data_IF_482412301113
#
_entry.id   IF_482412301113
#
_cell.length_a   1.000
_cell.length_b   1.000
_cell.length_c   1.000
_cell.angle_alpha   90.00
_cell.angle_beta   90.00
_cell.angle_gamma   90.00
#
_symmetry.space_group_name_H-M   'P 1'
#
loop_
_entity.id
_entity.type
_entity.pdbx_description
1 polymer ?
#
# COMPACT_ATOMS: atom_id res chain seq x y z
N UNK A 1 0.36 -10.99 -17.87
CA UNK A 1 0.77 -10.30 -17.29
C UNK A 1 0.96 -11.05 -15.83
N UNK A 2 1.68 -11.97 -15.38
CA UNK A 2 1.40 -12.92 -14.60
C UNK A 2 0.89 -12.15 -13.18
N UNK A 3 0.06 -12.88 -12.61
CA UNK A 3 -0.76 -12.78 -11.16
C UNK A 3 -0.12 -14.45 -10.65
N UNK A 4 0.64 -14.31 -9.86
CA UNK A 4 1.56 -14.93 -9.03
C UNK A 4 2.34 -14.35 -8.57
N UNK A 5 1.82 -13.83 -7.25
CA UNK A 5 2.58 -13.56 -6.26
C UNK A 5 2.52 -13.17 -4.57
N UNK A 6 1.93 -14.32 -3.98
CA UNK A 6 2.03 -14.03 -2.30
C UNK A 6 3.67 -13.77 -2.17
N UNK A 7 3.85 -12.87 -1.87
CA UNK A 7 5.14 -12.64 -1.32
C UNK A 7 5.00 -12.91 -0.03
N UNK A 8 5.94 -14.46 -0.06
CA UNK A 8 5.40 -15.53 1.36
C UNK A 8 6.25 -15.26 2.00
N UNK A 9 7.51 -15.03 1.88
CA UNK A 9 8.84 -14.77 2.76
C UNK A 9 8.96 -13.05 2.79
N UNK A 10 7.95 -12.35 2.32
CA UNK A 10 8.38 -10.58 2.37
C UNK A 10 7.44 -10.17 3.27
N UNK A 11 5.96 -9.83 2.49
CA UNK A 11 4.68 -8.95 2.53
C UNK A 11 4.18 -9.76 3.81
N UNK A 12 3.71 -10.78 3.61
CA UNK A 12 2.81 -11.89 4.13
C UNK A 12 3.17 -11.87 6.05
N UNK A 13 4.13 -12.08 6.91
CA UNK A 13 4.54 -12.08 7.39
C UNK A 13 4.86 -10.98 8.33
N UNK A 14 4.83 -10.09 7.71
CA UNK A 14 5.32 -8.28 8.11
C UNK A 14 3.97 -8.25 8.24
N UNK A 15 2.45 -8.08 7.57
CA UNK A 15 1.47 -7.74 7.88
C UNK A 15 1.12 -8.41 8.48
N UNK A 16 0.79 -9.88 8.99
CA UNK A 16 0.75 -10.82 10.04
C UNK A 16 1.64 -10.42 11.63
N UNK A 17 2.18 -10.08 11.50
CA UNK A 17 3.32 -9.23 12.69
C UNK A 17 2.32 -7.82 13.16
N UNK A 18 2.03 -7.15 12.07
CA UNK A 18 1.39 -5.97 12.37
C UNK A 18 0.15 -6.30 13.16
N UNK A 19 -0.67 -7.23 12.17
CA UNK A 19 -2.40 -7.42 12.82
C UNK A 19 -2.12 -8.01 14.59
N UNK A 20 -0.85 -8.78 14.86
CA UNK A 20 -0.54 -9.66 15.77
C UNK A 20 -0.29 -8.72 16.86
N UNK A 21 0.70 -7.40 16.80
CA UNK A 21 0.48 -6.34 17.56
C UNK A 21 -0.35 -5.66 17.97
N UNK A 22 -1.26 -5.16 16.68
CA UNK A 22 -2.39 -4.38 17.11
C UNK A 22 -3.25 -5.41 17.57
N UNK A 23 -3.59 -6.68 17.54
CA UNK A 23 -4.45 -7.58 18.39
C UNK A 23 -4.11 -7.61 20.25
N UNK A 24 -2.17 -7.65 20.08
CA UNK A 24 -1.66 -8.12 21.55
C UNK A 24 -1.89 -6.27 22.28
N UNK A 25 -1.97 -5.35 21.54
CA UNK A 25 -1.95 -4.19 22.14
C UNK A 25 -1.12 -3.39 22.11
N UNK A 26 0.19 -3.98 21.67
CA UNK A 26 1.40 -3.53 21.72
C UNK A 26 2.14 -3.80 19.95
N UNK A 27 1.34 -2.32 18.73
CA UNK A 27 1.57 -2.44 17.51
C UNK A 27 2.99 -2.35 17.35
N UNK A 28 3.63 -2.32 16.25
CA UNK A 28 5.04 -2.38 16.14
C UNK A 28 4.75 -1.62 15.27
N UNK A 29 6.35 -0.74 15.47
CA UNK A 29 6.25 0.29 14.84
C UNK A 29 7.17 -0.01 13.14
N UNK A 30 6.74 1.07 12.33
CA UNK A 30 6.98 0.86 10.84
C UNK A 30 8.25 0.64 10.34
N UNK A 31 9.59 1.15 11.11
CA UNK A 31 10.74 1.25 10.51
C UNK A 31 11.36 0.28 11.78
N UNK A 32 10.38 -0.12 12.16
CA UNK A 32 11.41 -1.59 13.25
C UNK A 32 12.37 -2.27 12.28
N UNK A 33 13.48 -2.53 12.39
CA UNK A 33 13.88 -3.31 11.72
C UNK A 33 13.94 -4.85 12.41
N UNK A 34 13.74 -5.76 11.14
CA UNK A 34 13.45 -7.20 11.72
C UNK A 34 15.01 -7.79 12.04
N UNK A 35 14.98 -8.74 13.05
CA UNK A 35 15.72 -9.45 13.62
C UNK A 35 16.54 -10.22 12.34
N UNK A 36 18.03 -10.04 13.10
CA UNK A 36 18.97 -10.70 11.97
C UNK A 36 18.68 -12.09 12.15
N UNK A 37 18.45 -12.61 13.02
CA UNK A 37 18.54 -14.19 12.93
C UNK A 37 17.36 -14.85 11.87
N UNK A 38 15.81 -13.99 11.98
CA UNK A 38 15.14 -14.62 10.65
C UNK A 38 15.37 -14.18 9.76
N UNK A 39 16.42 -12.86 9.29
CA UNK A 39 16.48 -12.94 8.12
C UNK A 39 17.39 -13.84 7.47
N UNK A 40 18.75 -14.42 8.44
CA UNK A 40 19.57 -15.26 8.27
C UNK A 40 19.02 -16.16 7.93
N UNK A 41 17.60 -17.11 8.33
CA UNK A 41 16.63 -18.40 7.74
C UNK A 41 16.14 -17.77 6.44
N UNK A 42 15.59 -16.45 5.90
CA UNK A 42 14.93 -16.42 4.82
C UNK A 42 16.27 -16.21 3.57
N UNK A 43 17.45 -15.54 4.18
CA UNK A 43 18.16 -15.64 3.19
C UNK A 43 18.33 -13.96 2.40
N UNK A 44 18.80 -13.80 0.92
CA UNK A 44 18.71 -12.83 0.40
C UNK A 44 17.16 -12.10 -0.01
N UNK A 45 16.22 -12.45 0.52
CA UNK A 45 15.13 -11.96 -0.27
C UNK A 45 14.45 -11.26 1.22
N UNK A 46 14.91 -11.74 2.36
CA UNK A 46 14.52 -11.17 3.76
C UNK A 46 14.33 -9.17 3.58
N UNK A 47 13.11 -9.22 3.86
CA UNK A 47 12.70 -7.64 4.53
C UNK A 47 14.08 -7.01 5.52
N UNK A 48 14.10 -5.90 4.92
CA UNK A 48 15.25 -5.39 6.06
C UNK A 48 14.03 -5.11 7.52
N UNK A 49 13.28 -3.90 7.06
CA UNK A 49 12.04 -3.47 8.22
C UNK A 49 10.94 -3.91 7.73
N UNK A 50 10.22 -3.48 9.27
CA UNK A 50 8.30 -4.15 8.84
C UNK A 50 8.05 -3.03 8.08
N UNK A 51 8.29 -2.71 7.08
CA UNK A 51 7.71 -1.86 6.03
C UNK A 51 8.86 -1.14 5.00
N UNK A 52 8.43 -0.95 4.05
CA UNK A 52 9.73 -0.62 2.70
C UNK A 52 9.78 1.55 2.70
N UNK A 53 9.61 1.64 3.77
CA UNK A 53 9.97 2.83 4.06
C UNK A 53 9.69 4.26 2.98
N UNK A 54 8.10 4.21 2.53
CA UNK A 54 7.51 5.23 1.80
C UNK A 54 7.02 5.50 2.83
N UNK A 55 6.27 6.62 2.51
CA UNK A 55 5.28 7.74 2.86
C UNK A 55 4.06 7.18 2.11
N UNK A 56 3.15 6.67 2.62
CA UNK A 56 2.02 6.10 2.84
C UNK A 56 0.54 7.01 2.96
N UNK A 57 1.48 8.78 2.99
CA UNK A 57 0.28 9.56 2.91
C UNK A 57 -1.25 9.43 2.10
N UNK A 58 -2.38 9.82 2.26
CA UNK A 58 -3.38 9.71 1.62
C UNK A 58 -3.85 11.02 1.44
N UNK A 59 -3.84 11.40 0.43
CA UNK A 59 -4.71 12.53 -0.41
C UNK A 59 -6.13 12.30 -1.04
N UNK A 60 -7.55 12.50 -0.27
CA UNK A 60 -8.72 12.46 -1.22
C UNK A 60 -8.24 12.91 -2.54
N UNK A 61 -8.95 12.44 -3.48
CA UNK A 61 -9.13 12.85 -4.84
C UNK A 61 -9.94 14.71 -4.87
N UNK A 62 -10.84 14.44 -4.18
CA UNK A 62 -11.82 15.52 -4.11
C UNK A 62 -10.59 16.86 -3.35
N UNK A 63 -9.55 16.42 -2.80
CA UNK A 63 -8.60 17.79 -2.57
C UNK A 63 -7.85 18.38 -3.22
N UNK A 64 -7.74 17.93 -4.63
CA UNK A 64 -7.30 18.80 -5.83
C UNK A 64 -6.44 18.00 -6.28
N UNK A 65 -6.26 17.82 -7.45
CA UNK A 65 -5.38 16.97 -8.31
C UNK A 65 -4.63 17.22 -9.17
N UNK A 66 -3.28 16.84 -9.36
CA UNK A 66 -2.51 17.46 -10.60
C UNK A 66 -2.41 17.12 -11.93
N UNK A 67 -2.82 18.42 -12.84
CA UNK A 67 -2.90 17.98 -14.40
C UNK A 67 -2.05 17.34 -14.83
N UNK A 68 -1.05 17.59 -14.58
CA UNK A 68 0.31 16.91 -15.25
C UNK A 68 0.29 15.10 -14.50
N UNK A 69 0.06 14.67 -14.08
CA UNK A 69 0.30 13.82 -13.01
C UNK A 69 -0.76 12.45 -13.91
N UNK A 70 0.23 11.66 -14.49
CA UNK A 70 -0.67 10.66 -15.53
C UNK A 70 -1.84 9.67 -14.49
N UNK A 71 -1.37 9.73 -13.11
CA UNK A 71 -2.40 8.85 -12.32
C UNK A 71 -3.55 9.50 -12.58
N UNK A 72 -3.65 10.90 -12.24
CA UNK A 72 -4.90 11.85 -12.38
C UNK A 72 -5.41 11.70 -13.25
N UNK A 73 -5.01 11.96 -14.18
CA UNK A 73 -5.26 12.17 -15.80
C UNK A 73 -5.91 10.86 -16.08
N UNK A 74 -5.81 9.53 -15.68
CA UNK A 74 -6.08 8.16 -15.60
C UNK A 74 -7.08 8.37 -14.66
N UNK A 75 -7.33 8.72 -13.17
CA UNK A 75 -8.53 9.10 -12.46
C UNK A 75 -9.30 9.59 -13.11
N UNK A 76 -9.82 11.01 -13.58
CA UNK A 76 -10.02 11.52 -14.36
C UNK A 76 -10.80 10.60 -15.17
N UNK A 77 -9.84 10.52 -16.32
CA UNK A 77 -10.33 9.24 -17.39
C UNK A 77 -11.61 8.29 -16.89
N UNK A 78 -11.34 7.51 -15.62
CA UNK A 78 -12.29 6.79 -15.60
C UNK A 78 -13.47 6.92 -14.81
N UNK A 79 -13.06 8.10 -13.87
CA UNK A 79 -14.70 8.91 -13.49
C UNK A 79 -15.31 9.42 -14.58
N UNK A 80 -14.95 10.01 -16.15
CA UNK A 80 -15.66 10.67 -17.02
C UNK A 80 -16.16 9.09 -17.60
N UNK A 81 -16.03 8.01 -17.70
CA UNK A 81 -16.15 6.94 -17.67
C UNK A 81 -17.48 6.33 -17.33
N UNK A 82 -17.18 6.19 -16.03
CA UNK A 82 -17.87 5.41 -15.30
C UNK A 82 -18.99 5.58 -14.52
N UNK A 83 -18.35 6.70 -14.07
CA UNK A 83 -19.71 7.86 -13.05
C UNK A 83 -21.21 8.24 -13.20
N UNK A 84 -21.15 8.77 -14.90
CA UNK A 84 -22.60 8.84 -15.46
C UNK A 84 -23.29 7.69 -15.19
N UNK A 85 -22.65 6.30 -15.77
CA UNK A 85 -23.69 5.25 -15.50
C UNK A 85 -24.19 4.80 -13.69
N UNK A 86 -23.68 5.69 -12.84
CA UNK A 86 -24.02 5.33 -11.39
C UNK A 86 -24.80 6.84 -10.50
N UNK A 87 -25.11 7.59 -12.20
CA UNK A 87 -25.66 8.90 -11.30
C UNK A 87 -24.64 9.62 -10.15
N UNK A 88 -23.52 9.54 -11.09
CA UNK A 88 -22.74 10.86 -10.21
C UNK A 88 -21.80 11.70 -10.87
N UNK A 89 -21.33 12.51 -10.25
CA UNK A 89 -20.70 13.84 -11.05
C UNK A 89 -19.24 13.35 -11.28
N UNK A 90 -18.86 13.65 -12.93
CA UNK A 90 -17.28 12.92 -12.80
C UNK A 90 -16.30 13.88 -12.73
N UNK A 91 -16.84 15.23 -12.55
CA UNK A 91 -15.50 16.72 -12.15
C UNK A 91 -15.86 17.17 -10.74
N UNK A 92 -16.72 16.55 -10.05
CA UNK A 92 -17.28 17.50 -8.67
C UNK A 92 -16.12 16.85 -7.69
N UNK A 93 -15.91 18.15 -7.14
CA UNK A 93 -14.77 18.49 -6.26
C UNK A 93 -15.26 18.50 -4.80
#
# INVERSE_FOLDING_TARGET
>A
MGGGGYAVLDVVPRAWTHLLGIVSGEPVEVETIIPQAWRDEIGEYAPYSMTDGADVSFVPFENGFTPESRLDQAILATRRAVFPELGLEPDSI
#
